data_IF_322189709222
#
_entry.id   IF_322189709222
#
_cell.length_a   1.000
_cell.length_b   1.000
_cell.length_c   1.000
_cell.angle_alpha   90.00
_cell.angle_beta   90.00
_cell.angle_gamma   90.00
#
_symmetry.space_group_name_H-M   'P 1'
#
loop_
_entity.id
_entity.type
_entity.pdbx_description
1 polymer ?
#
# COMPACT_ATOMS: atom_id res chain seq x y z
N UNK A 1 -42.64 9.06 9.56
CA UNK A 1 -42.05 7.88 9.55
C UNK A 1 -41.04 8.82 8.28
N UNK A 2 -39.69 8.91 8.68
CA UNK A 2 -38.90 9.62 6.71
C UNK A 2 -37.78 8.64 7.22
N UNK A 3 -37.21 8.32 6.25
CA UNK A 3 -36.62 7.24 5.86
C UNK A 3 -34.56 7.90 6.15
N UNK A 4 -34.13 6.86 6.93
CA UNK A 4 -32.76 7.59 6.99
C UNK A 4 -32.03 6.83 5.94
N UNK A 5 -31.87 7.93 5.11
CA UNK A 5 -30.93 8.14 3.72
C UNK A 5 -29.42 7.39 4.35
N UNK A 6 -28.57 6.61 3.33
CA UNK A 6 -27.64 5.77 3.85
C UNK A 6 -26.91 6.54 4.01
N UNK A 7 -25.79 6.86 5.25
CA UNK A 7 -24.47 7.76 5.34
C UNK A 7 -23.94 6.34 4.35
N UNK A 8 -23.16 7.03 3.12
CA UNK A 8 -22.09 6.87 2.30
C UNK A 8 -21.15 7.55 3.20
N UNK A 9 -19.83 6.51 3.32
CA UNK A 9 -19.04 6.76 4.50
C UNK A 9 -18.18 6.95 3.23
N UNK A 10 -17.69 7.86 2.29
CA UNK A 10 -16.45 7.94 1.35
C UNK A 10 -15.55 7.61 2.52
N UNK A 11 -15.41 6.64 1.91
CA UNK A 11 -13.32 6.51 2.22
C UNK A 11 -13.06 7.37 1.36
N UNK A 12 -12.75 8.49 1.73
CA UNK A 12 -11.51 9.43 1.32
C UNK A 12 -10.12 8.52 0.45
N UNK A 13 -10.51 7.52 -0.04
CA UNK A 13 -9.24 6.70 -1.26
C UNK A 13 -8.61 7.87 -1.78
N UNK A 14 -7.79 8.47 -1.26
CA UNK A 14 -6.48 9.66 -1.33
C UNK A 14 -6.11 9.70 -2.97
N UNK A 15 -6.77 10.38 -3.56
CA UNK A 15 -6.64 10.30 -5.01
C UNK A 15 -4.85 10.70 -5.24
N UNK A 16 -4.54 9.69 -5.00
CA UNK A 16 -2.99 9.94 -5.79
C UNK A 16 -2.46 9.76 -6.70
N UNK A 17 -2.31 11.41 -7.46
CA UNK A 17 -2.37 11.78 -8.66
C UNK A 17 -1.64 10.35 -9.50
N UNK A 18 -2.15 9.76 -10.04
CA UNK A 18 -2.28 8.39 -10.85
C UNK A 18 -0.64 8.73 -11.38
N UNK A 19 0.32 8.65 -10.92
CA UNK A 19 1.81 8.22 -12.25
C UNK A 19 1.97 7.28 -12.01
N UNK A 20 2.45 6.97 -13.57
CA UNK A 20 3.15 5.43 -13.83
C UNK A 20 3.60 4.49 -12.84
N UNK A 21 2.19 3.87 -12.66
CA UNK A 21 2.75 2.63 -11.91
C UNK A 21 3.57 1.08 -12.12
N UNK A 22 4.43 1.01 -11.86
CA UNK A 22 5.18 0.19 -12.23
C UNK A 22 5.19 -1.16 -11.38
N UNK A 23 4.65 -2.31 -11.08
CA UNK A 23 3.95 -3.44 -10.70
C UNK A 23 5.33 -4.49 -10.92
N UNK A 24 6.59 -4.84 -10.32
CA UNK A 24 7.34 -6.12 -9.85
C UNK A 24 7.08 -7.08 -9.05
N UNK A 25 6.96 -8.21 -9.52
CA UNK A 25 6.67 -9.39 -8.86
C UNK A 25 7.94 -9.97 -8.56
N UNK A 26 7.88 -10.37 -7.14
CA UNK A 26 8.82 -10.77 -6.33
C UNK A 26 8.44 -12.66 -5.85
N UNK A 27 9.31 -13.09 -5.26
CA UNK A 27 8.74 -14.41 -4.13
C UNK A 27 7.70 -14.26 -3.24
N UNK A 28 7.51 -13.13 -2.86
CA UNK A 28 6.65 -13.31 -1.53
C UNK A 28 5.44 -12.29 -2.07
N UNK A 29 5.31 -11.79 -3.11
CA UNK A 29 4.68 -10.23 -4.11
C UNK A 29 4.87 -10.03 -4.80
N UNK A 30 3.82 -8.53 -4.93
CA UNK A 30 4.68 -7.67 -5.86
C UNK A 30 4.96 -6.19 -5.25
N UNK A 31 6.30 -5.72 -5.99
CA UNK A 31 6.05 -4.41 -5.19
C UNK A 31 6.03 -3.12 -6.14
N UNK A 32 5.28 -2.45 -5.70
CA UNK A 32 4.55 -1.34 -7.02
C UNK A 32 5.38 0.26 -6.36
N UNK A 33 5.92 0.58 -7.58
CA UNK A 33 6.72 1.82 -7.28
C UNK A 33 5.88 2.65 -8.37
N UNK A 34 6.28 4.19 -7.79
CA UNK A 34 5.48 5.20 -8.67
C UNK A 34 6.55 5.77 -9.45
N UNK A 35 6.86 6.68 -10.57
CA UNK A 35 7.53 6.92 -11.33
C UNK A 35 7.53 8.64 -10.87
N UNK A 36 9.01 9.05 -10.77
CA UNK A 36 9.06 10.58 -9.61
C UNK A 36 10.13 11.21 -10.84
N UNK A 37 10.16 12.90 -10.54
CA UNK A 37 11.17 13.29 -11.21
C UNK A 37 12.56 13.03 -11.10
N UNK A 38 12.92 12.02 -10.58
CA UNK A 38 14.40 11.62 -10.00
C UNK A 38 14.52 10.55 -9.65
N UNK A 39 13.31 9.40 -10.29
CA UNK A 39 13.52 7.83 -10.36
C UNK A 39 12.35 7.57 -10.04
N UNK A 40 12.11 5.98 -9.15
CA UNK A 40 11.05 5.32 -8.89
C UNK A 40 10.90 5.32 -7.16
N UNK A 41 10.00 4.79 -6.70
CA UNK A 41 9.60 5.36 -5.52
C UNK A 41 8.69 4.02 -5.07
N UNK A 42 9.12 3.08 -3.95
CA UNK A 42 8.09 2.15 -3.85
C UNK A 42 7.32 3.06 -3.04
N UNK A 43 5.83 2.40 -3.41
CA UNK A 43 4.55 3.60 -2.61
C UNK A 43 3.65 2.42 -2.38
N UNK A 44 3.95 0.88 -2.61
CA UNK A 44 3.05 -0.29 -1.69
C UNK A 44 3.44 -1.67 -1.83
N UNK A 45 2.78 -2.26 -1.94
CA UNK A 45 2.94 -3.87 -2.06
C UNK A 45 1.74 -4.89 -2.36
N UNK A 46 1.10 -4.99 -3.57
CA UNK A 46 0.51 -6.00 -3.75
C UNK A 46 0.57 -7.84 -3.82
N UNK A 47 -0.79 -8.81 -3.54
CA UNK A 47 -0.44 -9.67 -3.66
C UNK A 47 0.34 -10.37 -2.82
N UNK A 48 1.00 -10.07 -1.58
CA UNK A 48 1.83 -10.24 -0.85
C UNK A 48 1.63 -11.90 -0.05
N UNK A 49 1.55 -12.83 -0.20
CA UNK A 49 1.77 -13.97 0.47
C UNK A 49 3.17 -14.23 1.45
N UNK A 50 3.76 -13.68 1.13
CA UNK A 50 4.95 -13.66 2.22
C UNK A 50 5.68 -12.36 2.33
N UNK A 51 5.71 -11.91 3.81
CA UNK A 51 6.70 -10.84 4.19
C UNK A 51 8.28 -10.47 4.23
N UNK A 52 8.53 -12.28 4.29
CA UNK A 52 10.43 -12.58 4.65
C UNK A 52 10.53 -12.27 3.22
N UNK A 53 10.65 -13.18 2.02
CA UNK A 53 10.55 -12.75 0.77
C UNK A 53 10.59 -11.70 0.38
N UNK A 54 9.61 -10.95 0.54
CA UNK A 54 9.17 -9.10 0.48
C UNK A 54 10.81 -8.70 0.93
N UNK A 55 10.74 -8.59 1.94
CA UNK A 55 11.91 -8.49 3.11
C UNK A 55 13.13 -8.44 2.32
N UNK A 56 13.36 -9.78 1.92
CA UNK A 56 14.95 -10.01 0.76
C UNK A 56 14.62 -9.23 -0.30
N UNK A 57 13.94 -9.68 -0.98
CA UNK A 57 13.50 -8.54 -2.45
C UNK A 57 13.89 -7.44 -2.06
N UNK A 58 12.89 -6.61 -1.16
CA UNK A 58 13.75 -5.21 -1.00
C UNK A 58 15.20 -5.02 -0.71
N UNK A 59 15.83 -6.10 0.12
CA UNK A 59 17.50 -5.72 0.82
C UNK A 59 18.73 -6.07 -0.81
N UNK A 60 17.72 -6.69 -1.46
CA UNK A 60 18.21 -7.01 -2.81
C UNK A 60 18.55 -5.76 -3.36
N UNK A 61 17.29 -5.06 -3.56
CA UNK A 61 17.59 -3.81 -4.25
C UNK A 61 18.32 -2.83 -3.89
N UNK A 62 19.15 -2.91 -2.23
CA UNK A 62 19.35 -2.12 -1.81
C UNK A 62 18.68 -0.85 -0.85
N UNK A 63 16.96 -1.50 -0.92
CA UNK A 63 16.32 -0.94 0.22
C UNK A 63 16.68 -1.33 1.30
N UNK A 64 16.88 -0.13 2.31
CA UNK A 64 17.28 -0.35 3.62
C UNK A 64 15.59 -1.34 4.31
N UNK A 65 16.32 -2.18 4.74
CA UNK A 65 14.78 -3.28 5.58
C UNK A 65 15.13 -2.17 7.10
N UNK A 66 14.15 -1.06 7.24
CA UNK A 66 13.67 -0.42 8.50
C UNK A 66 13.20 0.81 8.32
N UNK A 67 12.62 1.24 6.88
CA UNK A 67 11.57 1.85 6.76
C UNK A 67 10.42 1.30 7.22
N UNK A 68 10.21 1.74 8.68
CA UNK A 68 8.81 1.40 9.20
C UNK A 68 7.64 1.40 8.63
N UNK A 69 7.04 1.42 7.83
CA UNK A 69 5.29 2.08 7.12
C UNK A 69 4.72 2.05 8.36
N UNK A 70 4.38 2.87 8.94
CA UNK A 70 3.25 2.80 9.87
C UNK A 70 2.20 2.22 8.63
N UNK A 71 1.77 1.13 9.09
CA UNK A 71 0.47 0.70 8.86
C UNK A 71 -0.33 2.13 9.53
N UNK A 72 -1.49 2.96 8.84
CA UNK A 72 -2.42 2.97 9.72
C UNK A 72 -3.17 1.99 9.88
N UNK A 73 -2.87 1.43 11.30
CA UNK A 73 -3.72 0.17 11.63
C UNK A 73 -5.36 1.39 11.29
N UNK A 74 -5.89 0.09 10.42
CA UNK A 74 -7.59 0.09 10.10
C UNK A 74 -7.90 0.19 11.55
N UNK A 75 -8.92 1.21 11.64
CA UNK A 75 -9.21 1.17 13.16
C UNK A 75 -10.43 0.59 13.11
N UNK A 76 -10.93 -0.87 13.20
CA UNK A 76 -12.11 -1.48 13.38
C UNK A 76 -12.79 -0.94 14.49
N UNK A 77 -13.30 -0.29 14.19
CA UNK A 77 -14.21 0.74 15.57
C UNK A 77 -15.78 -0.07 14.93
N UNK A 78 -15.37 -1.46 15.88
CA UNK A 78 -16.38 -2.86 15.41
C UNK A 78 -15.88 -3.59 16.53
N UNK A 79 -16.00 -3.22 17.75
CA UNK A 79 -16.83 -4.06 18.76
C UNK A 79 -16.61 -3.38 20.29
N UNK A 80 -18.07 -2.94 20.52
CA UNK A 80 -18.49 -2.94 21.88
C UNK A 80 -20.35 -2.37 22.26
#
# INVERSE_FOLDING_TARGET
MQDIDAVQVEGTDSETTAGDRQRVPVAGGVLVYESRELGRELVGFEDVQDWDDVADALRARGHGTGAIYHLPELDAEGSA
#
